data_IF_959446188189
#
_entry.id   IF_959446188189
#
_cell.length_a   1.000
_cell.length_b   1.000
_cell.length_c   1.000
_cell.angle_alpha   90.00
_cell.angle_beta   90.00
_cell.angle_gamma   90.00
#
_symmetry.space_group_name_H-M   'P 1'
#
loop_
_entity.id
_entity.type
_entity.pdbx_description
1 polymer ?
#
# COMPACT_ATOMS: atom_id res chain seq x y z
N UNK A 1 -23.61 32.36 -35.43
CA UNK A 1 -25.15 31.23 -34.92
C UNK A 1 -23.58 29.63 -35.41
N UNK A 2 -24.26 28.53 -33.70
CA UNK A 2 -23.65 27.60 -33.72
C UNK A 2 -22.71 27.95 -32.49
N UNK A 3 -22.57 27.53 -31.10
CA UNK A 3 -23.72 27.27 -30.44
C UNK A 3 -23.03 26.50 -28.99
N UNK A 4 -23.09 27.60 -28.27
CA UNK A 4 -23.35 27.03 -26.62
C UNK A 4 -23.74 25.45 -26.78
N UNK A 5 -22.92 24.90 -25.94
CA UNK A 5 -23.22 23.61 -25.20
C UNK A 5 -21.69 22.72 -25.28
N UNK A 6 -21.36 22.62 -24.25
CA UNK A 6 -21.22 21.51 -23.47
C UNK A 6 -20.35 22.53 -22.38
N UNK A 7 -21.17 22.65 -21.13
CA UNK A 7 -20.86 23.33 -20.13
C UNK A 7 -20.09 22.03 -19.09
N UNK A 8 -18.83 22.84 -18.27
CA UNK A 8 -18.16 22.33 -17.23
C UNK A 8 -18.83 20.39 -16.55
N UNK A 9 -18.00 19.96 -16.98
CA UNK A 9 -17.92 18.90 -15.98
C UNK A 9 -16.49 19.70 -15.38
N UNK A 10 -16.59 19.81 -13.71
CA UNK A 10 -15.31 19.94 -13.21
C UNK A 10 -15.67 18.11 -12.49
N UNK A 11 -14.45 17.36 -13.34
CA UNK A 11 -14.64 15.74 -12.46
C UNK A 11 -13.93 16.13 -11.22
N UNK A 12 -14.25 16.50 -10.09
CA UNK A 12 -13.74 16.61 -8.99
C UNK A 12 -12.28 15.56 -9.16
N UNK A 13 -11.39 16.35 -9.05
CA UNK A 13 -10.00 15.12 -8.81
C UNK A 13 -10.64 14.21 -7.71
N UNK A 14 -10.37 12.84 -8.18
CA UNK A 14 -10.33 11.67 -7.92
C UNK A 14 -9.29 12.01 -6.84
N UNK A 15 -9.51 12.12 -5.27
CA UNK A 15 -8.80 12.22 -4.49
C UNK A 15 -7.84 11.04 -4.15
N UNK A 16 -6.62 11.15 -4.63
CA UNK A 16 -5.54 9.77 -4.01
C UNK A 16 -6.05 9.13 -2.96
N UNK A 17 -5.83 7.74 -2.54
CA UNK A 17 -6.30 7.12 -1.23
C UNK A 17 -5.29 8.01 -0.64
N UNK A 18 -5.49 8.77 1.11
CA UNK A 18 -4.59 8.96 1.75
C UNK A 18 -4.42 7.51 2.82
N UNK A 19 -2.98 7.73 3.77
CA UNK A 19 -3.16 7.15 4.51
C UNK A 19 -4.02 7.23 5.91
N UNK A 20 -4.83 8.43 5.92
CA UNK A 20 -6.42 8.28 6.78
C UNK A 20 -7.01 7.65 5.87
N UNK A 21 -7.27 7.76 4.80
CA UNK A 21 -8.21 6.51 3.92
C UNK A 21 -7.90 5.02 4.33
N UNK A 22 -6.35 4.24 4.05
CA UNK A 22 -6.38 3.50 4.09
C UNK A 22 -6.59 2.90 5.68
N UNK A 23 -6.16 3.57 6.67
CA UNK A 23 -6.20 3.65 7.84
C UNK A 23 -7.82 3.27 9.06
N UNK A 24 -8.84 4.25 7.79
CA UNK A 24 -10.21 4.01 7.72
C UNK A 24 -10.50 2.28 7.38
N UNK A 25 -9.78 2.07 6.18
CA UNK A 25 -10.16 0.94 5.52
C UNK A 25 -10.00 0.00 6.94
N UNK A 26 -8.93 -0.42 7.29
CA UNK A 26 -8.43 -1.37 8.15
C UNK A 26 -9.25 -1.38 9.35
N UNK A 27 -9.82 -0.56 9.91
CA UNK A 27 -10.91 -0.33 11.27
C UNK A 27 -12.24 -0.92 11.10
N UNK A 28 -12.74 -0.87 9.69
CA UNK A 28 -13.89 -1.38 9.52
C UNK A 28 -14.16 -2.79 9.64
N UNK A 29 -13.00 -3.90 8.78
CA UNK A 29 -13.52 -5.44 9.11
C UNK A 29 -12.95 -5.64 10.68
N UNK A 30 -12.39 -4.52 11.21
CA UNK A 30 -12.17 -5.35 12.73
C UNK A 30 -13.59 -4.65 13.78
N UNK A 31 -14.11 -4.40 13.60
CA UNK A 31 -15.52 -3.67 14.80
C UNK A 31 -16.19 -5.09 13.81
N UNK A 32 -16.59 -5.40 12.79
CA UNK A 32 -17.41 -5.98 11.91
C UNK A 32 -17.42 -7.48 12.05
N UNK A 33 -15.94 -8.17 11.85
CA UNK A 33 -15.33 -9.39 12.03
C UNK A 33 -15.31 -9.94 13.36
N UNK A 34 -14.80 -9.28 14.42
CA UNK A 34 -14.34 -9.73 15.23
C UNK A 34 -12.89 -10.70 15.41
N UNK A 35 -11.77 -9.48 14.74
CA UNK A 35 -10.59 -10.20 14.16
C UNK A 35 -9.82 -9.44 15.61
N UNK A 36 -9.71 -10.12 16.99
CA UNK A 36 -9.14 -9.31 18.01
C UNK A 36 -7.92 -10.12 17.84
N UNK A 37 -7.13 -9.79 16.97
CA UNK A 37 -5.32 -10.71 16.90
C UNK A 37 -4.13 -9.60 17.56
N UNK A 38 -3.64 -11.01 18.10
CA UNK A 38 -2.47 -10.09 19.38
C UNK A 38 -1.06 -9.27 18.04
N UNK A 39 -0.63 -8.13 19.19
CA UNK A 39 0.56 -7.37 18.39
C UNK A 39 1.32 -8.68 17.56
N UNK A 40 2.00 -10.37 17.98
CA UNK A 40 3.19 -11.31 17.67
C UNK A 40 2.05 -11.69 16.52
N UNK A 41 0.49 -11.96 16.21
CA UNK A 41 -0.52 -12.63 15.41
C UNK A 41 -0.51 -11.62 14.29
N UNK A 42 -0.24 -10.27 14.49
CA UNK A 42 0.31 -9.06 13.42
C UNK A 42 1.42 -9.17 13.41
N UNK A 43 2.22 -9.38 13.59
CA UNK A 43 3.58 -9.45 13.38
C UNK A 43 3.90 -10.66 12.60
N UNK A 44 3.58 -11.62 12.82
CA UNK A 44 3.59 -12.77 11.67
C UNK A 44 2.55 -12.68 10.45
N UNK A 45 1.53 -11.77 10.77
CA UNK A 45 1.43 -12.23 9.61
C UNK A 45 1.65 -10.68 8.20
N UNK A 46 1.89 -9.70 9.19
CA UNK A 46 3.29 -8.79 8.77
C UNK A 46 4.21 -9.65 7.62
N UNK A 47 4.76 -10.00 8.86
CA UNK A 47 5.67 -11.17 8.08
C UNK A 47 5.64 -11.88 6.77
N UNK A 48 4.78 -12.69 7.06
CA UNK A 48 4.19 -13.33 5.80
C UNK A 48 3.80 -12.45 4.37
N UNK A 49 3.13 -11.34 4.33
CA UNK A 49 2.92 -10.50 3.51
C UNK A 49 4.41 -10.12 3.18
N UNK A 50 4.94 -9.95 3.32
CA UNK A 50 6.53 -9.44 3.10
C UNK A 50 7.26 -10.34 2.19
N UNK A 51 6.77 -11.94 2.64
CA UNK A 51 7.37 -12.92 2.01
C UNK A 51 6.76 -13.19 0.62
N UNK A 52 5.41 -13.07 0.73
CA UNK A 52 4.62 -12.97 -0.46
C UNK A 52 5.49 -11.78 -1.72
N UNK A 53 5.35 -10.31 -0.78
CA UNK A 53 6.41 -9.70 -1.71
C UNK A 53 7.53 -9.99 -2.21
N UNK A 54 8.08 -10.34 -1.46
CA UNK A 54 9.94 -10.83 -1.95
C UNK A 54 9.64 -12.01 -2.74
N UNK A 55 8.48 -12.72 -2.47
CA UNK A 55 8.29 -14.05 -4.08
C UNK A 55 8.33 -13.36 -5.09
N UNK A 56 6.76 -12.18 -5.41
CA UNK A 56 6.40 -11.70 -6.63
C UNK A 56 7.67 -11.31 -7.27
N UNK A 57 8.39 -10.31 -5.81
CA UNK A 57 9.86 -9.93 -6.82
C UNK A 57 10.61 -10.45 -7.66
N UNK A 58 10.94 -11.33 -6.95
CA UNK A 58 11.74 -12.85 -7.09
C UNK A 58 11.55 -13.15 -8.32
N UNK A 59 10.05 -13.58 -8.05
CA UNK A 59 9.46 -14.01 -10.01
C UNK A 59 9.42 -13.15 -11.58
N UNK A 60 9.61 -12.09 -10.79
CA UNK A 60 9.68 -10.88 -11.82
C UNK A 60 11.29 -10.89 -12.44
N UNK A 61 12.50 -11.12 -11.52
CA UNK A 61 13.68 -11.00 -12.02
C UNK A 61 14.55 -12.18 -12.34
N UNK A 62 13.47 -13.74 -12.20
CA UNK A 62 14.17 -14.46 -12.59
C UNK A 62 13.85 -14.64 -14.26
N UNK A 63 14.61 -13.92 -14.92
CA UNK A 63 14.54 -14.27 -16.61
C UNK A 63 15.85 -13.57 -17.07
N UNK A 64 16.94 -13.18 -16.16
CA UNK A 64 18.07 -12.15 -16.19
C UNK A 64 17.47 -10.70 -17.57
N UNK A 65 16.48 -10.10 -17.28
CA UNK A 65 16.14 -8.56 -17.82
C UNK A 65 16.30 -7.59 -16.46
N UNK A 66 17.30 -6.98 -16.26
CA UNK A 66 17.78 -5.54 -15.59
C UNK A 66 16.84 -4.87 -16.03
N UNK A 67 15.75 -5.06 -17.20
CA UNK A 67 14.54 -3.97 -17.28
C UNK A 67 13.23 -4.21 -16.58
N UNK A 68 13.06 -5.00 -15.32
CA UNK A 68 11.93 -5.71 -15.27
C UNK A 68 10.65 -5.33 -15.19
N UNK A 69 10.98 -3.39 -15.67
CA UNK A 69 9.56 -2.59 -15.75
C UNK A 69 9.07 -2.85 -17.10
N UNK A 70 9.62 -3.42 -18.01
CA UNK A 70 8.91 -3.53 -19.42
C UNK A 70 8.93 -4.95 -19.76
N UNK A 71 8.88 -5.73 -19.39
CA UNK A 71 8.39 -7.30 -19.54
C UNK A 71 6.83 -7.32 -19.85
N UNK A 72 6.41 -7.40 -21.09
CA UNK A 72 4.92 -7.16 -20.90
C UNK A 72 3.98 -8.34 -21.28
N UNK A 73 4.46 -10.04 -21.39
CA UNK A 73 3.92 -11.09 -20.92
C UNK A 73 2.77 -10.91 -19.85
N UNK A 74 1.65 -11.99 -20.25
CA UNK A 74 0.56 -12.02 -19.13
C UNK A 74 0.72 -12.67 -18.14
N UNK A 75 2.18 -13.33 -18.04
CA UNK A 75 2.90 -14.15 -16.94
C UNK A 75 3.10 -12.71 -16.17
N UNK A 76 4.22 -11.59 -16.58
CA UNK A 76 4.47 -10.87 -15.91
C UNK A 76 3.17 -9.99 -15.48
N UNK A 77 2.25 -9.79 -16.48
CA UNK A 77 1.18 -8.71 -15.91
C UNK A 77 0.63 -9.16 -14.43
N UNK A 78 0.29 -11.00 -14.41
CA UNK A 78 -0.47 -11.47 -13.78
C UNK A 78 0.38 -11.18 -12.19
N UNK A 79 2.04 -11.68 -12.31
CA UNK A 79 2.58 -11.56 -11.12
C UNK A 79 2.59 -10.29 -10.43
N UNK A 80 2.73 -8.81 -11.30
CA UNK A 80 2.70 -7.37 -11.14
C UNK A 80 1.15 -7.18 -10.13
N UNK A 81 0.15 -7.52 -10.92
CA UNK A 81 -1.29 -7.22 -10.22
C UNK A 81 -1.05 -7.87 -8.87
N UNK A 82 -0.90 -9.56 -8.96
CA UNK A 82 -0.62 -10.35 -7.26
C UNK A 82 0.32 -8.99 -6.35
N UNK A 83 1.33 -8.83 -7.07
CA UNK A 83 2.58 -7.89 -5.79
C UNK A 83 1.97 -6.47 -5.72
N UNK A 84 0.76 -6.15 -6.31
CA UNK A 84 0.05 -4.93 -5.76
C UNK A 84 -0.75 -5.26 -4.90
N UNK A 85 -1.58 -6.89 -4.97
CA UNK A 85 -1.99 -6.92 -3.77
C UNK A 85 -1.31 -7.14 -2.93
N UNK A 86 0.26 -7.92 -2.35
CA UNK A 86 0.88 -8.24 -1.12
C UNK A 86 1.22 -6.82 -0.94
N UNK A 87 1.63 -5.80 -1.66
CA UNK A 87 1.83 -4.74 -1.39
C UNK A 87 0.78 -3.86 -1.00
N UNK A 88 -0.30 -4.35 -0.64
CA UNK A 88 -1.45 -3.65 -0.06
C UNK A 88 -1.51 -4.38 0.80
N UNK A 89 -1.26 -5.52 1.55
CA UNK A 89 -1.63 -6.65 2.58
C UNK A 89 -0.24 -5.78 3.63
N UNK A 90 0.91 -5.81 2.76
CA UNK A 90 1.93 -5.29 3.98
C UNK A 90 1.50 -3.86 4.51
N UNK A 91 1.08 -3.05 3.92
CA UNK A 91 0.81 -1.75 4.05
C UNK A 91 -0.56 -2.01 5.29
N UNK A 92 -1.50 -2.28 4.86
CA UNK A 92 -2.45 -2.79 5.79
C UNK A 92 -2.22 -3.57 7.32
N UNK A 93 -1.28 -4.22 7.00
CA UNK A 93 -1.00 -5.20 8.55
C UNK A 93 0.02 -3.92 9.12
N UNK A 94 0.68 -3.15 8.91
CA UNK A 94 1.31 -2.13 8.89
C UNK A 94 0.82 -1.17 10.16
N UNK A 95 -0.70 -0.30 9.31
CA UNK A 95 -1.64 0.48 9.78
C UNK A 95 -1.83 -0.24 10.68
N UNK A 96 -2.65 -1.33 10.74
CA UNK A 96 -3.09 -2.13 12.03
C UNK A 96 -2.06 -2.37 13.01
N UNK A 97 -1.01 -2.96 12.86
CA UNK A 97 0.44 -3.23 14.04
C UNK A 97 0.52 -2.00 14.60
N UNK A 98 0.73 -0.56 14.12
CA UNK A 98 0.39 0.82 14.86
C UNK A 98 -0.89 1.05 15.75
N UNK A 99 -2.24 0.56 14.96
CA UNK A 99 -2.46 1.26 16.19
C UNK A 99 -3.32 -0.35 17.12
N UNK A 100 -2.46 -0.90 17.09
CA UNK A 100 -2.56 -2.30 18.14
C UNK A 100 -1.58 -1.98 19.23
N UNK A 101 -0.37 -1.10 18.36
CA UNK A 101 0.85 -0.50 19.63
C UNK A 101 0.57 0.88 19.91
N UNK A 102 -0.62 1.76 19.58
CA UNK A 102 -0.72 2.50 20.16
C UNK A 102 0.29 3.68 19.45
N UNK A 103 0.87 3.35 18.42
CA UNK A 103 1.65 3.82 17.35
C UNK A 103 0.85 5.29 16.64
N UNK A 104 1.05 6.67 17.29
CA UNK A 104 0.66 7.80 16.40
C UNK A 104 1.49 7.96 14.87
N UNK A 105 1.31 7.35 14.12
CA UNK A 105 1.79 7.24 12.51
C UNK A 105 2.24 8.74 12.22
N UNK A 106 1.43 9.30 12.00
CA UNK A 106 1.46 10.83 11.59
C UNK A 106 2.20 11.88 11.98
N UNK A 107 2.24 11.76 13.46
CA UNK A 107 3.34 12.30 14.19
C UNK A 107 4.65 11.28 14.18
N UNK A 108 4.63 9.90 14.04
CA UNK A 108 6.56 9.39 13.93
C UNK A 108 6.44 9.63 12.50
N UNK A 109 5.77 9.61 11.51
CA UNK A 109 6.51 9.92 10.12
C UNK A 109 7.01 11.15 10.36
N UNK A 110 6.27 12.08 10.31
CA UNK A 110 6.36 13.87 10.71
C UNK A 110 8.16 13.68 11.55
N UNK A 111 8.05 13.41 12.43
CA UNK A 111 9.25 13.36 13.28
C UNK A 111 10.08 12.46 12.70
N UNK A 112 10.05 11.80 12.15
CA UNK A 112 11.03 10.90 10.93
C UNK A 112 11.71 11.60 9.94
N UNK A 113 10.64 12.33 8.93
CA UNK A 113 11.27 13.21 7.78
C UNK A 113 11.76 14.14 8.57
N UNK A 114 11.89 15.29 9.54
CA UNK A 114 12.71 15.78 9.78
C UNK A 114 13.97 15.85 10.24
N UNK A 115 14.01 14.25 10.99
CA UNK A 115 15.06 13.96 11.25
C UNK A 115 16.05 13.34 10.14
N UNK A 116 15.64 13.19 9.02
CA UNK A 116 16.14 12.89 8.02
C UNK A 116 16.63 13.51 6.67
N UNK A 117 16.18 14.89 7.29
CA UNK A 117 16.24 15.86 6.01
C UNK A 117 17.61 16.57 6.57
N UNK A 118 18.58 15.84 7.35
CA UNK A 118 20.11 16.87 7.64
C UNK A 118 20.89 15.65 7.50
N UNK A 119 20.88 14.02 6.98
CA UNK A 119 21.02 13.16 6.90
C UNK A 119 21.99 13.12 5.11
N UNK A 120 22.92 12.87 5.13
CA UNK A 120 23.31 12.43 3.95
C UNK A 120 23.52 10.77 4.16
N UNK A 121 23.52 10.38 3.14
CA UNK A 121 23.31 8.64 3.04
C UNK A 121 24.48 7.83 1.81
#
# INVERSE_FOLDING_TARGET
MHGDEYRARAGGLQRGLTVGDLRRQVRKPKADKGFDVTLEQRLAYLTSEVGEVAAGVLRLSRDGNADVGTMETEEARTVRENLGGEIYDVVWNLLDLADLAGVDLEDAFEKKARRNEGREW
#
